data_IF_684406331560
#
_entry.id   IF_684406331560
#
_cell.length_a   1.000
_cell.length_b   1.000
_cell.length_c   1.000
_cell.angle_alpha   90.00
_cell.angle_beta   90.00
_cell.angle_gamma   90.00
#
_symmetry.space_group_name_H-M   'P 1'
#
loop_
_entity.id
_entity.type
_entity.pdbx_description
1 polymer ?
#
# COMPACT_ATOMS: atom_id res chain seq x y z
N UNK A 1 -42.78 51.32 7.84
CA UNK A 1 -42.37 50.78 6.38
C UNK A 1 -41.41 49.35 7.18
N UNK A 2 -41.63 47.92 7.40
CA UNK A 2 -40.70 47.46 7.74
C UNK A 2 -40.03 46.50 6.51
N UNK A 3 -38.57 46.55 5.91
CA UNK A 3 -37.90 45.85 4.80
C UNK A 3 -37.86 44.33 5.08
N UNK A 4 -38.53 44.00 4.52
CA UNK A 4 -38.02 42.21 5.25
C UNK A 4 -36.59 42.09 3.66
N UNK A 5 -35.47 41.73 4.34
CA UNK A 5 -34.51 40.97 3.33
C UNK A 5 -34.62 39.76 3.37
N UNK A 6 -34.99 39.21 2.22
CA UNK A 6 -34.92 38.13 2.03
C UNK A 6 -33.16 37.26 1.42
N UNK A 7 -32.78 36.46 2.01
CA UNK A 7 -31.54 36.19 1.76
C UNK A 7 -31.85 35.02 1.29
N UNK A 8 -31.28 34.95 -0.12
CA UNK A 8 -31.40 33.80 -1.62
C UNK A 8 -30.20 33.57 -0.81
N UNK A 9 -30.41 32.09 0.28
CA UNK A 9 -29.13 30.74 -0.10
C UNK A 9 -28.74 30.15 -1.31
N UNK A 10 -27.84 30.38 -2.24
CA UNK A 10 -27.06 29.86 -3.13
C UNK A 10 -26.73 28.88 -2.33
N UNK A 11 -27.66 27.43 -2.48
CA UNK A 11 -26.74 26.03 -2.53
C UNK A 11 -25.58 26.16 -3.72
N UNK A 12 -24.82 26.12 -3.80
CA UNK A 12 -23.35 25.69 -5.13
C UNK A 12 -23.58 23.78 -5.01
N UNK A 13 -23.64 23.25 -6.31
CA UNK A 13 -23.68 21.61 -6.35
C UNK A 13 -22.04 21.54 -5.89
N UNK A 14 -21.45 20.72 -4.51
CA UNK A 14 -20.17 20.19 -4.20
C UNK A 14 -19.81 19.24 -5.11
N UNK A 15 -19.20 19.04 -6.30
CA UNK A 15 -18.96 18.16 -7.31
C UNK A 15 -18.25 17.33 -6.46
N UNK A 16 -18.26 16.28 -6.33
CA UNK A 16 -17.99 15.09 -6.25
C UNK A 16 -16.80 14.62 -7.17
N UNK A 17 -15.93 14.55 -6.75
CA UNK A 17 -14.65 14.13 -7.41
C UNK A 17 -15.21 12.64 -7.68
N UNK A 18 -14.94 12.40 -8.54
CA UNK A 18 -15.26 10.33 -8.16
C UNK A 18 -14.04 9.69 -8.10
N UNK A 19 -14.35 8.51 -7.43
CA UNK A 19 -13.07 7.78 -7.26
C UNK A 19 -12.84 7.39 -8.02
N UNK A 20 -11.33 7.34 -8.16
CA UNK A 20 -10.16 6.88 -9.57
C UNK A 20 -10.01 5.24 -9.12
N UNK A 21 -9.88 5.14 -8.16
CA UNK A 21 -9.52 3.56 -7.54
C UNK A 21 -10.63 3.29 -6.83
N UNK A 22 -11.05 1.92 -6.71
CA UNK A 22 -11.99 1.50 -5.49
C UNK A 22 -11.40 0.40 -5.10
N UNK A 23 -11.80 0.06 -3.77
CA UNK A 23 -11.71 -1.29 -3.09
C UNK A 23 -12.65 -2.53 -3.59
N UNK A 24 -12.16 -3.52 -3.97
CA UNK A 24 -13.09 -4.70 -4.31
C UNK A 24 -12.28 -6.07 -3.05
N UNK A 25 -13.19 -6.96 -3.72
CA UNK A 25 -13.22 -7.90 -2.68
C UNK A 25 -11.62 -8.85 -3.73
N UNK A 26 -10.42 -9.17 -2.79
CA UNK A 26 -9.25 -9.88 -3.17
C UNK A 26 -9.66 -10.91 -3.55
N UNK A 27 -10.20 -11.70 -2.95
CA UNK A 27 -10.49 -13.07 -3.15
C UNK A 27 -11.33 -12.96 -4.58
N UNK A 28 -11.90 -11.84 -5.29
CA UNK A 28 -12.13 -11.29 -6.67
C UNK A 28 -11.02 -11.60 -7.77
N UNK A 29 -10.28 -10.89 -7.40
CA UNK A 29 -8.77 -10.16 -7.73
C UNK A 29 -8.20 -11.69 -7.96
N UNK A 30 -8.04 -12.41 -7.13
CA UNK A 30 -7.24 -13.72 -6.69
C UNK A 30 -7.87 -14.90 -8.20
N UNK A 31 -9.10 -14.82 -8.36
CA UNK A 31 -9.46 -15.28 -9.86
C UNK A 31 -8.87 -14.78 -11.13
N UNK A 32 -8.76 -13.53 -11.27
CA UNK A 32 -8.50 -12.83 -12.26
C UNK A 32 -7.05 -12.67 -12.45
N UNK A 33 -6.23 -12.00 -11.60
CA UNK A 33 -4.92 -11.67 -11.88
C UNK A 33 -3.74 -13.49 -11.75
N UNK A 34 -3.10 -12.81 -12.49
CA UNK A 34 -2.24 -14.39 -12.54
C UNK A 34 -0.79 -14.46 -11.92
N UNK A 35 -0.17 -13.02 -11.64
CA UNK A 35 1.14 -13.09 -10.65
C UNK A 35 0.82 -13.14 -9.16
N UNK A 36 1.79 -13.71 -8.61
CA UNK A 36 1.74 -13.57 -6.93
C UNK A 36 3.15 -13.52 -6.32
N UNK A 37 3.82 -12.54 -5.89
CA UNK A 37 4.64 -12.41 -4.71
C UNK A 37 4.22 -13.10 -3.38
N UNK A 38 4.95 -13.72 -3.15
CA UNK A 38 4.97 -14.37 -1.29
C UNK A 38 5.89 -14.19 -0.83
N UNK A 39 6.75 -13.72 -1.21
CA UNK A 39 8.40 -13.68 -0.02
C UNK A 39 8.83 -14.81 0.21
N UNK A 40 8.30 -16.42 0.28
CA UNK A 40 8.59 -17.25 0.47
C UNK A 40 10.07 -18.00 -0.39
N UNK A 41 10.69 -17.64 -0.91
CA UNK A 41 12.05 -17.65 -1.37
C UNK A 41 12.88 -17.13 -0.25
N UNK A 42 12.50 -16.69 0.66
CA UNK A 42 13.89 -16.00 1.88
C UNK A 42 13.65 -17.11 2.93
N UNK A 43 14.58 -17.36 3.48
CA UNK A 43 15.07 -18.01 4.73
C UNK A 43 13.70 -17.00 6.12
N UNK A 44 13.27 -18.56 6.62
CA UNK A 44 12.52 -18.40 7.50
C UNK A 44 13.15 -18.13 8.85
N UNK A 45 13.07 -16.81 8.82
CA UNK A 45 13.77 -16.01 10.13
C UNK A 45 12.68 -14.99 10.42
N UNK A 46 12.37 -15.62 12.12
CA UNK A 46 11.54 -14.99 13.36
C UNK A 46 11.54 -13.55 13.21
N UNK A 47 10.75 -12.54 13.39
CA UNK A 47 11.03 -11.27 14.28
C UNK A 47 12.43 -11.11 15.14
N UNK A 48 13.37 -10.04 14.78
CA UNK A 48 12.81 -8.84 13.86
C UNK A 48 12.59 -9.22 12.18
N UNK A 49 13.13 -10.62 12.10
CA UNK A 49 13.14 -11.08 10.60
C UNK A 49 14.51 -10.82 9.70
N UNK A 50 14.65 -10.86 8.32
CA UNK A 50 15.80 -10.41 7.67
C UNK A 50 15.81 -8.90 7.01
N UNK A 51 17.02 -8.05 7.53
CA UNK A 51 16.89 -6.72 6.43
C UNK A 51 17.18 -7.15 5.42
N UNK A 52 16.35 -5.98 4.49
CA UNK A 52 16.44 -5.88 2.81
C UNK A 52 16.80 -4.14 3.06
N UNK A 53 17.89 -3.92 3.15
CA UNK A 53 18.29 -2.41 2.44
C UNK A 53 18.30 -2.27 1.58
N UNK A 54 18.54 -3.21 0.39
CA UNK A 54 18.48 -2.43 -1.47
C UNK A 54 17.40 -2.92 -1.97
N UNK A 55 16.43 -2.34 -2.71
CA UNK A 55 15.65 -2.42 -3.72
C UNK A 55 15.27 -4.14 -3.79
N UNK A 56 14.56 -4.69 -3.32
CA UNK A 56 14.01 -6.15 -4.07
C UNK A 56 13.37 -6.15 -4.68
N UNK A 57 14.11 -7.08 -6.21
CA UNK A 57 13.41 -7.37 -7.61
C UNK A 57 12.68 -8.39 -7.65
N UNK A 58 11.77 -8.51 -7.67
CA UNK A 58 10.62 -9.71 -7.97
C UNK A 58 10.26 -10.19 -9.75
N UNK A 59 9.94 -11.34 -9.98
CA UNK A 59 9.34 -11.10 -11.24
C UNK A 59 8.42 -10.29 -11.75
N UNK A 60 7.85 -8.79 -12.39
CA UNK A 60 7.12 -8.00 -12.11
C UNK A 60 6.84 -6.67 -11.19
N UNK A 61 7.71 -6.94 -10.28
CA UNK A 61 7.94 -5.88 -8.85
C UNK A 61 8.71 -5.28 -8.50
N UNK A 62 9.01 -4.69 -7.89
CA UNK A 62 10.08 -3.59 -7.13
C UNK A 62 9.50 -3.64 -5.89
N UNK A 63 10.46 -3.54 -5.08
CA UNK A 63 10.25 -3.29 -3.87
C UNK A 63 10.77 -2.57 -2.66
N UNK A 64 10.83 -1.36 -2.14
CA UNK A 64 11.65 -0.55 -1.77
C UNK A 64 10.71 0.61 -0.74
N UNK A 65 11.26 1.43 0.35
CA UNK A 65 10.58 2.41 0.98
C UNK A 65 9.72 3.07 0.84
N UNK A 66 9.92 4.24 -0.34
CA UNK A 66 9.61 5.15 -0.87
C UNK A 66 9.59 5.76 -2.66
N UNK A 67 9.29 6.33 -3.29
CA UNK A 67 9.29 6.46 -4.20
C UNK A 67 10.34 7.87 -4.49
N UNK A 68 11.26 7.59 -5.45
CA UNK A 68 12.43 9.03 -5.46
C UNK A 68 11.74 10.47 -5.33
N UNK A 69 11.80 11.66 -4.79
CA UNK A 69 11.22 12.70 -4.77
C UNK A 69 10.39 13.55 -3.54
N UNK A 70 10.08 11.87 -3.30
CA UNK A 70 8.72 11.72 -1.77
C UNK A 70 10.10 12.08 -0.20
N UNK A 71 9.23 12.90 0.50
CA UNK A 71 10.22 12.98 1.71
C UNK A 71 8.98 11.58 2.78
N UNK A 72 10.27 11.10 3.10
CA UNK A 72 9.86 10.51 4.73
C UNK A 72 10.13 11.41 6.04
N UNK A 73 8.48 11.25 7.20
CA UNK A 73 8.26 11.97 7.80
C UNK A 73 7.92 11.01 9.01
N UNK A 74 8.39 11.16 10.50
CA UNK A 74 7.52 10.87 11.30
C UNK A 74 6.15 11.11 12.12
N UNK A 75 5.33 10.50 12.21
CA UNK A 75 4.08 10.77 12.81
C UNK A 75 3.94 9.76 13.79
N UNK A 76 3.54 10.03 15.20
CA UNK A 76 3.25 9.02 16.02
C UNK A 76 4.14 7.50 16.78
N UNK A 77 4.93 7.60 15.76
CA UNK A 77 6.31 6.00 15.28
C UNK A 77 6.25 5.43 13.59
N UNK A 78 4.89 6.18 13.19
CA UNK A 78 5.01 5.65 11.78
C UNK A 78 5.18 6.67 10.68
N UNK A 79 5.92 5.96 9.64
CA UNK A 79 6.22 6.28 8.35
C UNK A 79 5.04 7.45 7.93
N UNK A 80 5.39 8.45 7.43
CA UNK A 80 4.66 9.45 6.80
C UNK A 80 4.98 9.88 5.71
N UNK A 81 4.74 9.86 4.01
CA UNK A 81 5.20 9.95 3.25
C UNK A 81 4.42 11.48 2.55
N UNK A 82 5.16 12.27 2.44
CA UNK A 82 5.36 13.66 2.12
C UNK A 82 5.71 14.04 0.76
N UNK A 83 4.78 15.11 -0.55
CA UNK A 83 5.28 15.32 -1.47
C UNK A 83 5.01 14.37 -2.36
N UNK A 84 5.01 14.27 -4.07
CA UNK A 84 4.60 14.04 -4.96
C UNK A 84 6.10 13.03 -5.32
N UNK A 85 5.96 12.01 -6.04
CA UNK A 85 7.12 10.92 -6.66
C UNK A 85 7.54 12.30 -7.75
N UNK A 86 8.77 12.09 -8.33
CA UNK A 86 9.09 12.57 -9.51
C UNK A 86 9.22 11.53 -10.21
N UNK A 87 8.98 12.04 -11.35
CA UNK A 87 8.91 11.26 -12.86
C UNK A 87 10.35 11.45 -13.80
N UNK A 88 10.52 9.91 -14.47
CA UNK A 88 9.68 8.89 -14.41
C UNK A 88 9.74 8.20 -12.93
N UNK A 89 8.68 7.33 -12.44
CA UNK A 89 8.43 6.48 -11.24
C UNK A 89 9.72 5.96 -10.70
N UNK A 90 10.59 6.24 -9.97
CA UNK A 90 11.67 4.74 -9.58
C UNK A 90 11.52 4.82 -8.17
N UNK A 91 12.05 3.60 -7.59
CA UNK A 91 11.78 3.63 -6.27
C UNK A 91 13.32 4.30 -5.54
N UNK A 92 12.74 4.56 -4.46
CA UNK A 92 14.84 4.44 -2.99
C UNK A 92 14.41 3.86 -2.05
N UNK A 93 15.49 3.07 -1.93
CA UNK A 93 15.48 2.73 -0.22
C UNK A 93 15.55 3.12 0.93
N UNK A 94 15.49 3.03 1.80
CA UNK A 94 15.40 3.59 3.58
C UNK A 94 17.13 3.47 3.54
N UNK A 95 17.41 4.01 4.69
CA UNK A 95 18.70 4.36 4.96
C UNK A 95 19.19 2.53 5.49
N UNK A 96 20.24 1.85 6.00
CA UNK A 96 20.25 0.80 6.16
C UNK A 96 19.74 0.50 7.61
N UNK A 97 18.97 -0.84 7.72
CA UNK A 97 18.16 -0.97 9.28
C UNK A 97 16.90 -0.33 9.04
N UNK A 98 16.30 0.76 8.31
CA UNK A 98 15.66 1.27 8.24
C UNK A 98 14.67 1.31 6.69
N UNK A 99 14.91 0.13 5.93
CA UNK A 99 14.06 0.06 4.32
C UNK A 99 13.32 -0.85 4.67
N UNK A 100 13.08 -2.24 4.24
CA UNK A 100 12.51 -2.95 4.76
C UNK A 100 13.18 -4.32 5.42
N UNK A 101 11.88 -5.42 5.72
CA UNK A 101 12.49 -6.63 6.07
C UNK A 101 11.38 -7.75 6.26
N UNK A 102 12.18 -9.24 5.59
CA UNK A 102 11.27 -10.10 5.56
C UNK A 102 11.16 -10.87 6.63
N UNK A 103 10.13 -11.23 7.19
CA UNK A 103 9.92 -11.83 8.63
C UNK A 103 8.83 -12.67 8.64
N UNK A 104 8.76 -14.28 9.27
CA UNK A 104 8.88 -15.24 9.22
C UNK A 104 7.25 -15.36 10.48
N UNK A 105 5.91 -15.34 10.02
CA UNK A 105 5.29 -15.02 10.97
C UNK A 105 4.67 -16.60 11.94
N UNK A 106 3.67 -16.13 12.83
CA UNK A 106 3.00 -17.54 13.08
C UNK A 106 2.21 -18.20 12.51
N UNK A 107 1.63 -17.68 10.94
CA UNK A 107 0.76 -17.93 10.24
C UNK A 107 1.50 -19.02 9.10
N UNK A 108 2.43 -19.43 9.50
CA UNK A 108 3.61 -20.25 8.89
C UNK A 108 4.03 -19.55 7.49
N UNK A 109 4.34 -18.09 7.35
CA UNK A 109 4.59 -17.47 5.97
C UNK A 109 5.25 -16.51 6.31
N UNK A 110 6.17 -16.02 5.05
CA UNK A 110 7.31 -15.29 5.17
C UNK A 110 6.50 -13.84 4.72
N UNK A 111 6.59 -12.47 5.17
CA UNK A 111 6.22 -11.45 5.10
C UNK A 111 7.15 -10.30 5.14
N UNK A 112 6.49 -8.73 3.96
CA UNK A 112 7.25 -8.18 4.07
C UNK A 112 6.98 -7.16 5.04
N UNK A 113 7.79 -6.46 5.54
CA UNK A 113 7.67 -5.38 6.86
C UNK A 113 8.37 -3.98 6.26
N UNK A 114 7.88 -3.00 6.17
CA UNK A 114 8.30 -1.53 6.23
C UNK A 114 8.98 -1.66 7.40
N UNK A 115 10.17 -1.19 7.59
CA UNK A 115 11.26 -0.96 8.60
C UNK A 115 11.14 0.89 9.29
N UNK A 116 10.68 1.53 10.14
CA UNK A 116 10.83 2.69 10.59
C UNK A 116 11.58 2.77 11.43
N UNK A 117 11.96 4.24 11.98
CA UNK A 117 12.81 3.99 13.48
C UNK A 117 12.51 3.50 14.45
N UNK A 118 13.38 2.98 15.69
CA UNK A 118 14.91 2.94 15.09
C UNK A 118 15.43 1.98 14.24
N UNK A 119 14.59 1.35 13.54
CA UNK A 119 14.96 0.58 12.92
C UNK A 119 15.67 -1.00 13.41
N UNK A 120 16.18 -1.85 12.44
CA UNK A 120 16.57 -3.27 12.73
C UNK A 120 18.09 -2.87 13.85
N UNK A 121 18.18 -3.79 14.18
CA UNK A 121 17.32 -4.63 14.99
C UNK A 121 15.97 -4.76 15.74
N UNK A 122 15.60 -3.82 15.90
CA UNK A 122 14.54 -3.13 16.96
C UNK A 122 13.06 -4.12 16.53
N UNK A 123 12.67 -4.69 17.09
CA UNK A 123 11.49 -5.47 16.93
C UNK A 123 10.12 -4.38 16.35
N UNK A 124 9.96 -3.53 17.12
CA UNK A 124 8.97 -2.28 17.60
C UNK A 124 9.43 -1.02 15.95
N UNK A 125 9.97 -1.30 15.47
CA UNK A 125 10.53 -0.73 14.11
C UNK A 125 10.09 -1.67 12.98
N UNK A 126 9.56 -2.71 13.18
CA UNK A 126 8.85 -3.54 12.28
C UNK A 126 7.54 -4.03 11.89
N UNK A 127 6.96 -2.69 10.69
CA UNK A 127 5.50 -2.84 10.41
C UNK A 127 4.99 -1.49 10.48
N UNK A 128 5.88 -0.47 11.13
CA UNK A 128 5.27 0.99 11.30
C UNK A 128 6.11 1.50 9.73
N UNK A 129 6.95 0.67 9.46
CA UNK A 129 7.62 1.57 8.19
C UNK A 129 6.51 1.50 7.07
N UNK A 130 7.12 2.66 5.97
CA UNK A 130 6.40 2.65 4.69
C UNK A 130 6.81 1.42 3.86
N UNK A 131 6.03 1.08 2.66
CA UNK A 131 6.15 -0.11 1.44
C UNK A 131 5.79 0.34 0.29
N UNK A 132 6.93 0.38 -0.81
CA UNK A 132 6.55 1.21 -1.86
C UNK A 132 6.15 -0.10 -2.96
N UNK A 133 5.76 -0.07 -3.88
CA UNK A 133 5.45 -1.09 -5.32
C UNK A 133 5.49 -1.10 -6.08
N UNK A 134 6.91 -1.09 -7.21
CA UNK A 134 6.81 -0.36 -8.52
C UNK A 134 6.66 -1.75 -9.66
N UNK A 135 5.65 -1.95 -10.22
CA UNK A 135 5.69 -3.11 -11.28
C UNK A 135 6.04 -2.39 -12.44
N UNK A 136 6.65 -3.32 -12.65
CA UNK A 136 7.45 -3.57 -14.90
C UNK A 136 6.06 -2.83 -15.31
N UNK A 137 4.73 -3.57 -15.32
CA UNK A 137 3.84 -2.71 -16.04
C UNK A 137 3.26 -2.05 -15.38
N UNK A 138 1.99 -1.14 -16.25
CA UNK A 138 1.25 -0.39 -15.42
C UNK A 138 0.05 -1.62 -15.17
N UNK A 139 -0.92 -1.35 -14.24
CA UNK A 139 -2.00 -2.12 -13.64
C UNK A 139 -3.64 -1.17 -14.17
N UNK A 140 -4.59 -2.32 -14.22
CA UNK A 140 -5.39 -1.67 -13.92
C UNK A 140 -6.13 -2.03 -12.38
N UNK A 141 -6.02 -3.41 -12.12
CA UNK A 141 -6.00 -4.02 -10.66
C UNK A 141 -4.77 -4.64 -9.85
N UNK A 142 -4.89 -4.66 -8.77
CA UNK A 142 -3.87 -5.38 -7.83
C UNK A 142 -4.57 -5.70 -6.72
N UNK A 143 -3.49 -6.43 -6.00
CA UNK A 143 -4.09 -6.97 -4.50
C UNK A 143 -3.19 -7.50 -3.51
N UNK A 144 -3.14 -7.28 -2.44
CA UNK A 144 -2.63 -7.83 -1.54
C UNK A 144 -3.39 -8.18 -0.10
N UNK A 145 -2.63 -9.30 0.96
CA UNK A 145 -2.75 -9.82 1.91
C UNK A 145 -2.09 -8.43 3.17
N UNK A 146 -2.75 -8.53 3.56
CA UNK A 146 -1.94 -7.85 5.49
C UNK A 146 -2.32 -8.20 6.31
N UNK A 147 -1.28 -8.69 7.46
CA UNK A 147 -1.17 -9.09 9.09
C UNK A 147 -1.46 -7.86 9.86
N UNK A 148 -2.42 -7.47 10.44
CA UNK A 148 -2.22 -6.13 11.23
C UNK A 148 -2.88 -6.67 12.82
N UNK A 149 -3.01 -5.84 13.69
CA UNK A 149 -3.52 -6.02 15.07
C UNK A 149 -4.07 -7.10 15.34
N UNK A 150 -3.68 -8.05 16.10
CA UNK A 150 -4.68 -9.34 16.51
C UNK A 150 -5.85 -8.73 17.47
N UNK A 151 -7.35 -9.56 16.99
CA UNK A 151 -8.59 -8.95 17.43
C UNK A 151 -8.45 -8.86 18.83
N UNK A 152 -8.45 -8.06 19.85
CA UNK A 152 -8.36 -7.43 21.26
C UNK A 152 -9.31 -8.31 21.57
N UNK A 153 -8.80 -8.51 23.05
CA UNK A 153 -10.15 -9.23 24.01
C UNK A 153 -11.13 -8.07 24.50
N UNK A 154 -10.67 -6.85 24.59
CA UNK A 154 -11.75 -5.99 24.90
C UNK A 154 -12.58 -5.43 23.42
N UNK A 155 -13.74 -4.43 23.99
CA UNK A 155 -14.50 -4.10 23.42
C UNK A 155 -14.11 -2.73 23.09
N UNK A 156 -14.61 -2.29 21.54
CA UNK A 156 -14.52 -0.66 21.37
C UNK A 156 -12.81 0.11 21.10
N UNK A 157 -12.23 -1.02 20.88
CA UNK A 157 -10.85 -1.13 20.57
C UNK A 157 -10.97 -0.46 19.17
N UNK A 158 -10.53 0.54 18.60
CA UNK A 158 -10.40 1.04 17.10
C UNK A 158 -9.54 -0.04 16.59
N UNK A 159 -10.04 0.00 15.26
CA UNK A 159 -8.95 -1.36 13.89
C UNK A 159 -8.21 0.23 13.67
N UNK A 160 -6.74 -0.66 13.41
CA UNK A 160 -5.94 0.08 12.79
C UNK A 160 -5.75 0.49 11.04
N UNK A 161 -5.33 1.39 10.80
CA UNK A 161 -5.43 2.18 9.42
C UNK A 161 -4.24 1.93 8.26
N UNK A 162 -4.46 1.64 6.82
CA UNK A 162 -3.82 1.88 6.08
C UNK A 162 -3.82 3.18 5.11
N UNK A 163 -3.18 3.60 4.62
CA UNK A 163 -2.96 5.14 3.65
C UNK A 163 -2.56 4.31 2.71
N UNK A 164 -3.31 3.93 1.03
CA UNK A 164 -2.69 3.46 0.05
C UNK A 164 -3.01 4.71 -1.05
N UNK A 165 -1.72 5.19 -1.76
CA UNK A 165 -1.18 6.03 -2.48
C UNK A 165 -1.04 5.24 -4.00
N UNK A 166 -1.41 5.74 -5.31
CA UNK A 166 -1.76 5.03 -6.34
C UNK A 166 -0.91 6.32 -7.27
N UNK A 167 -0.24 5.51 -7.87
CA UNK A 167 0.67 6.36 -8.91
C UNK A 167 1.04 5.77 -10.62
N UNK A 168 0.76 7.35 -11.54
CA UNK A 168 1.63 7.08 -13.08
C UNK A 168 2.47 7.03 -12.75
N UNK A 169 3.16 6.04 -13.96
CA UNK A 169 4.46 6.08 -14.74
C UNK A 169 5.28 7.38 -14.24
N UNK A 170 4.25 8.56 -14.78
CA UNK A 170 5.11 10.02 -14.77
C UNK A 170 5.41 10.50 -12.99
N UNK A 171 4.67 10.02 -11.90
CA UNK A 171 4.61 10.04 -10.75
C UNK A 171 3.24 11.17 -10.40
N UNK A 172 2.47 11.33 -11.39
CA UNK A 172 1.21 11.98 -11.17
C UNK A 172 0.71 11.14 -10.09
N UNK A 173 -0.66 11.41 -9.11
CA UNK A 173 -1.37 10.60 -8.17
C UNK A 173 -2.22 10.57 -9.23
N UNK A 174 -2.97 9.07 -8.86
CA UNK A 174 -3.94 8.61 -9.53
C UNK A 174 -5.12 8.98 -8.31
N UNK A 175 -4.78 8.03 -7.51
CA UNK A 175 -6.02 8.63 -6.26
C UNK A 175 -5.36 8.15 -4.86
N UNK A 176 -5.82 8.55 -3.70
CA UNK A 176 -5.04 7.77 -2.69
C UNK A 176 -6.19 7.18 -1.90
N UNK A 177 -6.65 6.11 -1.30
CA UNK A 177 -7.67 5.40 -0.22
C UNK A 177 -6.89 4.98 1.46
N UNK A 178 -7.53 5.76 2.09
CA UNK A 178 -7.44 5.25 3.89
C UNK A 178 -8.37 4.23 4.07
N UNK A 179 -7.97 3.21 3.96
CA UNK A 179 -8.77 1.50 3.99
C UNK A 179 -8.20 1.36 6.09
N UNK A 180 -9.65 1.11 6.65
CA UNK A 180 -9.88 0.35 7.70
C UNK A 180 -9.50 -0.81 7.64
N UNK A 181 -8.50 -1.61 8.55
CA UNK A 181 -7.65 -2.87 8.45
C UNK A 181 -8.54 -3.99 9.62
N UNK A 182 -9.05 -5.11 8.83
CA UNK A 182 -9.27 -6.15 9.42
C UNK A 182 -8.13 -6.93 10.59
N UNK A 183 -8.54 -6.97 11.61
CA UNK A 183 -8.30 -8.21 12.42
C UNK A 183 -7.37 -9.00 11.88
N UNK A 184 -6.43 -9.26 12.35
CA UNK A 184 -5.35 -10.36 12.06
C UNK A 184 -4.57 -10.27 10.51
N UNK A 185 -5.39 -11.25 9.79
CA UNK A 185 -4.73 -11.56 8.40
C UNK A 185 -6.80 -10.56 7.63
N UNK A 186 -6.11 -10.22 6.49
CA UNK A 186 -7.37 -9.84 5.31
C UNK A 186 -6.57 -9.76 4.19
N UNK A 187 -7.05 -9.99 3.12
CA UNK A 187 -7.01 -9.50 1.82
C UNK A 187 -7.78 -8.45 1.45
N UNK A 188 -6.72 -7.61 0.52
CA UNK A 188 -6.88 -6.13 0.73
C UNK A 188 -7.08 -6.12 -1.78
N UNK A 189 -8.25 -5.97 -1.90
CA UNK A 189 -7.90 -5.50 -3.47
C UNK A 189 -8.49 -3.91 -4.05
N UNK A 190 -7.51 -3.40 -5.29
CA UNK A 190 -8.25 -2.30 -5.63
C UNK A 190 -7.99 -2.29 -7.08
N UNK A 191 -9.15 -1.87 -7.72
CA UNK A 191 -9.18 -1.76 -9.24
C UNK A 191 -9.35 0.03 -9.57
N UNK A 192 -8.69 0.06 -10.72
CA UNK A 192 -9.19 1.52 -11.58
C UNK A 192 -11.04 1.60 -11.89
N UNK A 193 -11.70 2.21 -11.19
CA UNK A 193 -12.77 2.68 -11.65
C UNK A 193 -13.26 2.79 -13.07
N UNK A 194 -12.12 3.51 -13.94
CA UNK A 194 -12.14 3.27 -15.54
C UNK A 194 -11.76 1.71 -16.19
N UNK A 195 -11.66 1.16 -15.51
CA UNK A 195 -10.67 0.10 -16.30
C UNK A 195 -9.28 0.49 -16.87
N UNK A 196 -8.74 2.03 -16.87
CA UNK A 196 -7.62 1.80 -17.16
C UNK A 196 -6.09 1.48 -16.81
N UNK A 197 -5.29 0.82 -17.67
CA UNK A 197 -4.07 0.33 -17.11
C UNK A 197 -3.12 1.82 -16.94
N UNK A 198 -3.44 1.85 -15.70
CA UNK A 198 -2.36 3.34 -15.74
C UNK A 198 -1.49 3.34 -14.45
N UNK A 199 -1.76 2.15 -13.14
CA UNK A 199 -1.00 2.04 -11.88
C UNK A 199 0.17 1.94 -12.34
N UNK A 200 1.30 2.56 -12.56
CA UNK A 200 3.00 2.19 -11.71
C UNK A 200 3.21 1.68 -10.65
N UNK A 201 2.69 2.35 -9.75
CA UNK A 201 2.88 1.51 -8.55
C UNK A 201 1.94 2.59 -7.39
N UNK A 202 2.55 1.69 -6.58
CA UNK A 202 1.59 1.95 -4.67
C UNK A 202 2.17 2.52 -4.03
N UNK A 203 2.10 3.18 -2.82
CA UNK A 203 3.09 3.39 -1.40
C UNK A 203 1.71 2.71 -0.32
N UNK A 204 2.55 2.69 0.54
CA UNK A 204 1.40 2.13 1.39
C UNK A 204 2.32 2.87 3.08
N UNK A 205 1.67 3.21 3.73
CA UNK A 205 1.56 3.47 4.86
C UNK A 205 0.83 3.41 5.77
N UNK A 206 0.79 3.23 7.65
CA UNK A 206 -0.09 2.74 8.19
C UNK A 206 -0.37 3.21 9.53
N UNK A 207 -1.22 3.19 10.43
CA UNK A 207 -1.46 3.56 11.87
C UNK A 207 -1.59 2.32 12.29
N UNK A 208 -1.35 1.12 12.40
CA UNK A 208 -1.61 0.02 13.05
C UNK A 208 -0.78 -0.15 14.11
N UNK A 209 -1.67 -0.59 15.49
CA UNK A 209 -0.61 -0.40 17.22
C UNK A 209 0.05 -2.14 16.33
N UNK A 210 0.32 -2.83 16.12
CA UNK A 210 0.99 -3.93 15.81
C UNK A 210 1.91 -3.49 14.39
N UNK A 211 1.79 -2.40 14.08
CA UNK A 211 1.87 -2.74 12.54
C UNK A 211 1.56 -3.52 11.49
N UNK A 212 1.81 -3.14 10.41
CA UNK A 212 1.41 -4.09 9.31
C UNK A 212 2.98 -4.64 8.50
N UNK A 213 2.50 -6.19 8.20
CA UNK A 213 3.42 -6.82 7.61
C UNK A 213 2.41 -7.13 5.76
N UNK A 214 3.41 -7.27 4.86
CA UNK A 214 2.46 -7.71 3.69
C UNK A 214 2.92 -9.05 2.64
N UNK A 215 2.04 -9.40 2.27
CA UNK A 215 1.99 -10.10 1.78
C UNK A 215 0.74 -11.12 0.65
N UNK A 216 1.63 -11.89 -0.10
CA UNK A 216 0.54 -12.59 -1.68
C UNK A 216 -0.08 -11.46 -2.67
N UNK A 217 0.85 -10.65 -2.70
CA UNK A 217 0.42 -9.47 -3.53
C UNK A 217 0.67 -10.04 -4.91
N UNK A 218 -0.74 -9.79 -5.76
CA UNK A 218 -1.26 -10.49 -6.62
C UNK A 218 -1.50 -8.99 -7.56
N UNK A 219 -1.03 -9.12 -9.07
CA UNK A 219 -1.07 -8.16 -10.03
C UNK A 219 -1.10 -9.38 -11.95
N UNK A 220 -1.03 -8.57 -12.54
CA UNK A 220 -0.80 -8.84 -13.63
C UNK A 220 0.64 -8.60 -14.36
N UNK A 221 1.10 -9.63 -15.33
CA UNK A 221 2.52 -9.35 -15.80
C UNK A 221 2.17 -9.15 -17.14
N UNK A 222 1.05 -9.27 -17.57
CA UNK A 222 1.27 -8.78 -19.08
C UNK A 222 -0.48 -7.92 -19.26
N UNK A 223 -0.47 -7.29 -20.19
CA UNK A 223 -1.60 -6.65 -20.49
C UNK A 223 -2.69 -7.53 -21.63
N UNK A 224 -3.79 -7.44 -20.60
CA UNK A 224 -4.71 -7.97 -21.57
C UNK A 224 -5.09 -7.97 -22.72
N UNK A 225 -5.01 -6.67 -23.09
CA UNK A 225 -4.92 -6.57 -24.84
C UNK A 225 -3.75 -7.63 -25.59
N UNK A 226 -3.12 -8.10 -24.94
CA UNK A 226 -1.58 -8.90 -25.85
C UNK A 226 -2.46 -10.50 -25.68
N UNK A 227 -3.45 -10.86 -25.24
CA UNK A 227 -4.00 -11.91 -25.19
C UNK A 227 -5.30 -12.13 -26.71
N UNK A 228 -5.38 -10.67 -27.32
CA UNK A 228 -6.52 -10.49 -28.31
C UNK A 228 -5.76 -10.79 -29.51
N UNK A 229 -4.83 -10.90 -30.32
CA UNK A 229 -4.07 -10.36 -31.29
C UNK A 229 -4.00 -12.36 -31.46
N UNK A 230 -4.74 -12.48 -33.25
CA UNK A 230 -4.37 -14.28 -33.33
C UNK A 230 -2.91 -14.06 -33.78
#
# INVERSE_FOLDING_TARGET
MRWIFVIFAVLLPGFAVAQAVEQVAYAELQGELVELIDFENYDKVMSPGKPLDEIEVFNGARFGERFAGQILAQQDGFDVLHLKPVGPLSLSSGVPGQNLAVVFIFYMSNQLKGMAPPGFPQVEAGGEGAVSILFDRDQSALGFRVTSEPRPREEGVPKGRMTVAFYRRDGSVIDQLDVELEWSIAGYGFRRTNGSEDIAGISITNRDPAGVAIDDVIFDRYSVTSWLLP
#
